data_IF_632311394234
#
_entry.id   IF_632311394234
#
_cell.length_a   1.000
_cell.length_b   1.000
_cell.length_c   1.000
_cell.angle_alpha   90.00
_cell.angle_beta   90.00
_cell.angle_gamma   90.00
#
_symmetry.space_group_name_H-M   'P 1'
#
loop_
_entity.id
_entity.type
_entity.pdbx_description
1 polymer ?
#
# COMPACT_ATOMS: atom_id res chain seq x y z
N UNK A 1 27.70 26.94 -17.32
CA UNK A 1 27.41 26.82 -19.43
C UNK A 1 26.46 24.92 -18.95
N UNK A 2 25.87 24.40 -17.29
CA UNK A 2 25.48 23.62 -16.94
C UNK A 2 24.01 23.58 -16.67
N UNK A 3 23.75 24.72 -16.56
CA UNK A 3 22.21 25.25 -15.74
C UNK A 3 21.39 24.98 -16.47
N UNK A 4 20.83 25.52 -17.97
CA UNK A 4 20.34 25.01 -18.86
C UNK A 4 19.90 24.26 -19.56
N UNK A 5 20.42 22.88 -19.14
CA UNK A 5 20.41 21.71 -19.66
C UNK A 5 19.47 21.01 -18.47
N UNK A 6 19.28 21.59 -16.96
CA UNK A 6 18.60 20.64 -16.07
C UNK A 6 17.23 21.70 -15.90
N UNK A 7 17.13 22.87 -16.70
CA UNK A 7 15.80 23.57 -16.91
C UNK A 7 15.23 22.99 -18.26
N UNK A 8 15.72 22.43 -19.47
CA UNK A 8 15.30 21.80 -20.49
C UNK A 8 14.44 20.44 -19.99
N UNK A 9 15.18 19.44 -18.96
CA UNK A 9 14.35 18.40 -18.69
C UNK A 9 13.25 19.26 -17.42
N UNK A 10 13.19 20.03 -17.28
CA UNK A 10 12.44 20.63 -16.31
C UNK A 10 11.12 21.03 -16.94
N UNK A 11 11.40 21.55 -17.85
CA UNK A 11 10.38 22.17 -18.66
C UNK A 11 9.37 20.77 -20.08
N UNK A 12 10.32 19.91 -20.16
CA UNK A 12 9.68 18.47 -20.94
C UNK A 12 8.55 18.11 -20.27
N UNK A 13 7.81 18.53 -19.81
CA UNK A 13 7.43 17.35 -18.74
C UNK A 13 8.24 16.08 -18.25
N UNK A 14 8.75 15.93 -17.06
CA UNK A 14 9.20 15.23 -16.17
C UNK A 14 7.79 14.14 -16.33
N UNK A 15 8.32 12.57 -17.03
CA UNK A 15 8.05 11.68 -16.39
C UNK A 15 6.92 11.63 -15.41
N UNK A 16 5.30 11.22 -15.93
CA UNK A 16 3.98 11.86 -15.22
C UNK A 16 3.88 11.17 -13.58
N UNK A 17 4.43 12.20 -13.00
CA UNK A 17 4.21 11.18 -11.62
C UNK A 17 3.55 10.90 -10.77
N UNK A 18 2.41 11.54 -11.32
CA UNK A 18 0.74 11.29 -10.85
C UNK A 18 0.72 10.15 -11.40
N UNK A 19 0.30 9.93 -13.06
CA UNK A 19 -0.07 8.38 -13.64
C UNK A 19 0.62 7.82 -13.40
N UNK A 20 2.40 7.65 -13.15
CA UNK A 20 3.01 6.77 -12.14
C UNK A 20 2.82 6.46 -11.25
N UNK A 21 2.35 7.16 -10.13
CA UNK A 21 2.08 6.93 -8.97
C UNK A 21 0.66 6.10 -8.90
N UNK A 22 -0.37 6.59 -9.70
CA UNK A 22 -1.81 5.68 -10.08
C UNK A 22 -1.19 4.39 -10.21
N UNK A 23 -0.41 3.90 -11.38
CA UNK A 23 -0.02 3.09 -12.03
C UNK A 23 0.77 2.17 -11.04
N UNK A 24 1.43 2.50 -10.46
CA UNK A 24 2.48 1.78 -9.60
C UNK A 24 1.22 1.83 -8.18
N UNK A 25 0.74 2.14 -7.77
CA UNK A 25 -0.51 1.64 -6.65
C UNK A 25 -1.78 0.59 -6.89
N UNK A 26 -2.18 0.85 -8.17
CA UNK A 26 -2.86 -0.53 -8.84
C UNK A 26 -2.21 -1.52 -9.65
N UNK A 27 -1.57 -1.49 -9.62
CA UNK A 27 -0.61 -2.95 -9.84
C UNK A 27 0.08 -3.35 -8.05
N UNK A 28 0.80 -2.87 -7.75
CA UNK A 28 1.15 -3.11 -6.39
C UNK A 28 -0.07 -3.82 -5.20
N UNK A 29 -0.98 -2.99 -5.38
CA UNK A 29 -2.35 -3.21 -4.83
C UNK A 29 -2.47 -4.66 -5.47
N UNK A 30 -3.09 -4.51 -6.80
CA UNK A 30 -3.41 -5.56 -7.35
C UNK A 30 -2.56 -7.14 -7.11
N UNK A 31 -1.51 -7.26 -7.43
CA UNK A 31 -1.12 -8.34 -7.64
C UNK A 31 -0.12 -7.98 -6.14
N UNK A 32 0.33 -7.68 -5.54
CA UNK A 32 1.17 -7.51 -4.34
C UNK A 32 0.62 -7.44 -2.96
N UNK A 33 -0.97 -7.33 -3.14
CA UNK A 33 -1.58 -7.16 -1.83
C UNK A 33 -1.03 -5.88 -0.92
N UNK A 34 -0.17 -5.26 -1.69
CA UNK A 34 0.43 -3.89 -0.64
C UNK A 34 -0.83 -2.92 0.05
N UNK A 35 -0.68 -2.95 1.50
CA UNK A 35 -2.08 -1.57 2.50
C UNK A 35 -0.76 -0.12 1.47
N UNK A 36 -1.49 0.66 1.72
CA UNK A 36 -1.31 1.88 1.64
C UNK A 36 -0.48 2.92 2.16
N UNK A 37 0.06 2.36 3.77
CA UNK A 37 1.02 2.43 4.36
C UNK A 37 2.26 2.62 3.89
N UNK A 38 2.53 0.55 2.64
CA UNK A 38 3.83 0.21 2.39
C UNK A 38 3.86 0.75 1.06
N UNK A 39 2.49 1.21 0.19
CA UNK A 39 2.31 2.01 -0.90
C UNK A 39 3.33 3.54 -0.84
N UNK A 40 2.57 4.23 0.55
CA UNK A 40 3.25 5.81 0.41
C UNK A 40 4.25 5.72 0.91
N UNK A 41 5.19 4.25 1.51
CA UNK A 41 6.19 4.87 1.82
C UNK A 41 7.35 4.53 0.52
N UNK A 42 6.63 3.68 -0.37
CA UNK A 42 7.68 3.20 -1.38
C UNK A 42 7.37 4.35 -2.40
N UNK A 43 6.24 5.16 -2.64
CA UNK A 43 6.56 6.29 -3.69
C UNK A 43 7.08 7.33 -3.02
N UNK A 44 7.49 7.79 -1.98
CA UNK A 44 7.97 8.35 -0.84
C UNK A 44 9.54 8.00 -1.39
N UNK A 45 9.97 7.47 -0.65
CA UNK A 45 11.41 6.55 -1.19
C UNK A 45 11.64 6.80 -3.12
N UNK A 46 10.78 6.91 -3.66
CA UNK A 46 10.71 7.20 -5.07
C UNK A 46 10.90 8.66 -5.15
N UNK A 47 10.88 9.85 -4.66
CA UNK A 47 10.82 11.21 -4.99
C UNK A 47 9.43 12.17 -4.74
N UNK A 48 8.59 10.88 -5.02
CA UNK A 48 7.18 11.55 -5.38
C UNK A 48 6.80 12.51 -4.61
N UNK A 49 5.85 13.16 -4.70
CA UNK A 49 5.55 14.66 -3.95
C UNK A 49 4.02 13.61 -2.63
N UNK A 50 3.96 14.44 -2.06
CA UNK A 50 2.80 14.14 -0.77
C UNK A 50 1.34 13.94 -1.23
N UNK A 51 1.06 15.59 -2.28
CA UNK A 51 0.27 15.56 -3.07
C UNK A 51 -0.21 14.52 -4.30
N UNK A 52 0.78 13.97 -4.93
CA UNK A 52 0.71 12.87 -5.80
C UNK A 52 0.24 11.39 -5.53
N UNK A 53 0.83 11.33 -4.14
CA UNK A 53 0.75 9.74 -3.34
C UNK A 53 -0.07 9.75 -2.37
N UNK A 54 -1.34 10.92 -2.01
CA UNK A 54 -2.63 10.99 -1.73
C UNK A 54 -3.35 10.57 -2.85
N UNK A 55 -3.14 11.23 -4.39
CA UNK A 55 -4.38 11.22 -5.28
C UNK A 55 -3.83 9.99 -6.06
N UNK A 56 -2.98 9.14 -5.81
CA UNK A 56 -2.61 7.80 -6.20
C UNK A 56 -3.36 6.65 -5.15
N UNK A 57 -3.43 7.09 -3.92
CA UNK A 57 -4.16 6.28 -2.97
C UNK A 57 -5.39 6.42 -3.06
N UNK A 58 -6.00 7.04 -3.15
CA UNK A 58 -8.03 7.55 -3.53
C UNK A 58 -8.09 7.02 -4.71
N UNK A 59 -7.25 6.39 -5.61
CA UNK A 59 -7.93 5.15 -6.48
C UNK A 59 -7.89 3.83 -6.48
N UNK A 60 -7.95 3.77 -4.91
CA UNK A 60 -8.26 2.21 -4.25
C UNK A 60 -9.32 2.55 -3.47
N UNK A 61 -10.23 1.62 -4.36
CA UNK A 61 -11.69 1.52 -4.07
C UNK A 61 -11.59 0.62 -2.38
N UNK A 62 -12.61 1.38 -1.54
CA UNK A 62 -12.19 1.50 0.12
C UNK A 62 -13.18 -0.13 0.57
N UNK A 63 -14.12 -0.58 -0.53
CA UNK A 63 -14.47 -1.80 -0.09
C UNK A 63 -13.55 -3.06 -0.59
N UNK A 64 -13.01 -2.63 -1.89
CA UNK A 64 -11.87 -3.87 -2.43
C UNK A 64 -10.75 -3.99 -1.77
N UNK A 65 -10.37 -2.75 -0.72
CA UNK A 65 -9.50 -2.60 0.03
C UNK A 65 -10.13 -3.19 1.41
N UNK A 66 -10.86 -3.57 1.89
CA UNK A 66 -11.41 -3.90 2.58
C UNK A 66 -11.39 -5.52 2.20
N UNK A 67 -12.44 -5.59 1.44
CA UNK A 67 -12.22 -7.33 0.96
C UNK A 67 -10.97 -7.84 0.65
N UNK A 68 -10.10 -7.38 -0.18
CA UNK A 68 -8.98 -7.65 -0.59
C UNK A 68 -8.06 -7.76 1.51
N UNK A 69 -8.22 -7.47 2.36
CA UNK A 69 -7.96 -7.56 3.64
C UNK A 69 -8.05 -8.23 3.83
N UNK A 70 -9.44 -8.72 4.32
CA UNK A 70 -9.90 -10.15 4.95
C UNK A 70 -9.35 -11.17 4.51
N UNK A 71 -9.71 -11.46 2.84
CA UNK A 71 -9.23 -12.74 2.22
C UNK A 71 -7.50 -13.11 2.42
N UNK A 72 -6.70 -12.11 2.61
CA UNK A 72 -5.56 -12.38 3.02
C UNK A 72 -5.47 -12.41 4.47
N UNK A 73 -6.51 -12.05 5.08
CA UNK A 73 -6.14 -12.53 6.61
C UNK A 73 -6.71 -13.90 6.93
N UNK A 74 -7.44 -14.31 6.31
CA UNK A 74 -8.92 -15.34 6.17
C UNK A 74 -7.53 -16.43 5.53
N UNK A 75 -6.93 -15.92 4.67
CA UNK A 75 -6.45 -17.53 3.58
C UNK A 75 -4.80 -17.41 4.89
N UNK A 76 -4.40 -16.36 5.73
CA UNK A 76 -3.09 -16.28 6.33
C UNK A 76 -3.71 -17.48 8.17
N UNK A 77 -4.95 -16.58 8.59
CA UNK A 77 -5.50 -17.83 9.40
C UNK A 77 -5.62 -19.07 9.36
N UNK A 78 -6.38 -19.81 8.37
CA UNK A 78 -6.25 -21.09 7.86
C UNK A 78 -4.41 -22.06 7.92
N UNK A 79 -3.72 -21.26 7.43
CA UNK A 79 -2.66 -21.70 7.27
C UNK A 79 -1.30 -21.48 8.58
N UNK A 80 -2.27 -20.54 9.88
CA UNK A 80 -1.44 -20.31 10.44
C UNK A 80 -1.86 -21.28 12.28
N UNK A 81 0.07 -22.18 12.47
CA UNK A 81 -0.70 -22.66 13.78
C UNK A 81 0.05 -21.77 14.99
N UNK A 82 -1.01 -21.95 15.51
CA UNK A 82 -0.96 -20.98 16.80
C UNK A 82 -0.97 -21.75 17.79
N UNK A 83 -0.19 -21.13 19.04
CA UNK A 83 -0.50 -22.05 20.36
C UNK A 83 -1.73 -21.20 21.19
N UNK A 84 -2.56 -20.00 20.94
CA UNK A 84 -3.45 -19.76 21.69
C UNK A 84 -4.33 -18.68 20.77
N UNK A 85 -5.25 -18.26 20.92
CA UNK A 85 -6.04 -17.20 20.04
C UNK A 85 -5.26 -15.59 20.21
N UNK A 86 -4.55 -15.25 21.27
CA UNK A 86 -3.59 -13.91 21.33
C UNK A 86 -2.57 -14.20 20.43
N UNK A 87 -1.75 -15.17 20.46
CA UNK A 87 -0.42 -15.84 19.42
C UNK A 87 -1.12 -15.61 18.06
N UNK A 88 -1.74 -16.53 17.59
CA UNK A 88 -2.65 -16.39 16.57
C UNK A 88 -3.13 -14.85 15.72
N UNK A 89 -3.76 -13.82 16.46
CA UNK A 89 -4.02 -12.78 16.18
C UNK A 89 -2.52 -11.92 16.46
N UNK A 90 -1.70 -11.71 17.06
CA UNK A 90 -0.49 -11.53 16.96
C UNK A 90 0.26 -11.58 15.88
N UNK A 91 0.35 -13.03 15.22
CA UNK A 91 0.95 -13.11 14.01
C UNK A 91 0.42 -12.68 12.77
N UNK A 92 -1.38 -12.71 12.71
CA UNK A 92 -1.96 -11.97 11.79
C UNK A 92 -1.61 -10.50 11.92
N UNK A 93 -1.52 -10.05 12.80
CA UNK A 93 -1.45 -8.03 12.54
C UNK A 93 0.33 -8.29 12.07
N UNK A 94 0.91 -9.11 12.72
CA UNK A 94 2.51 -8.66 12.17
C UNK A 94 2.58 -8.69 10.70
N UNK A 95 1.72 -10.15 10.12
CA UNK A 95 1.53 -10.40 8.82
C UNK A 95 0.94 -9.41 8.06
N UNK A 96 -0.25 -8.34 8.07
CA UNK A 96 -0.63 -7.53 7.67
C UNK A 96 0.37 -6.44 7.78
N UNK A 97 0.57 -5.84 9.15
CA UNK A 97 1.55 -4.25 8.89
C UNK A 97 2.88 -4.89 7.49
N UNK A 98 3.25 -6.35 7.94
CA UNK A 98 4.31 -6.44 6.92
C UNK A 98 4.10 -6.10 5.42
N UNK A 99 2.48 -6.38 4.81
CA UNK A 99 1.85 -5.75 3.55
C UNK A 99 1.52 -4.79 3.69
N UNK A 100 1.55 -3.74 4.65
CA UNK A 100 1.34 -2.35 4.75
C UNK A 100 0.24 -1.44 5.13
N UNK A 101 -0.96 -2.43 5.49
CA UNK A 101 -2.08 -2.24 5.98
C UNK A 101 -2.30 -2.21 7.29
N UNK A 102 -2.80 -0.63 7.52
CA UNK A 102 -3.50 -0.31 8.49
C UNK A 102 -3.61 -0.37 9.73
N UNK A 103 -3.52 -0.84 11.06
CA UNK A 103 -3.48 -1.73 11.85
C UNK A 103 -4.45 -1.57 12.60
N UNK A 104 -5.23 -0.34 12.73
CA UNK A 104 -6.79 -0.21 12.73
C UNK A 104 -7.92 -0.50 11.92
N UNK A 105 -7.24 -0.83 10.61
CA UNK A 105 -8.45 -1.52 9.92
C UNK A 105 -8.14 -3.26 10.16
N UNK A 106 -6.79 -3.57 10.23
CA UNK A 106 -6.33 -4.73 10.34
C UNK A 106 -7.36 -5.57 11.87
N UNK A 107 -7.37 -4.60 13.19
CA UNK A 107 -8.20 -4.90 14.14
C UNK A 107 -9.74 -5.11 13.58
N UNK A 108 -9.96 -4.32 13.25
CA UNK A 108 -11.71 -4.12 12.65
C UNK A 108 -12.13 -5.60 11.33
N UNK A 109 -11.04 -5.99 10.73
CA UNK A 109 -11.53 -7.13 10.49
C UNK A 109 -11.25 -8.08 11.11
N UNK A 110 -10.10 -8.40 11.67
CA UNK A 110 -9.98 -9.31 12.49
C UNK A 110 -11.03 -9.41 13.43
N UNK A 111 -11.95 -8.70 13.97
CA UNK A 111 -13.28 -9.04 15.02
C UNK A 111 -14.61 -9.20 13.98
N UNK A 112 -14.11 -9.31 12.86
CA UNK A 112 -15.25 -10.08 11.75
C UNK A 112 -15.17 -11.04 11.10
N UNK A 113 -14.22 -11.56 11.17
CA UNK A 113 -13.71 -12.79 10.80
C UNK A 113 -13.59 -13.98 11.86
#
# INVERSE_FOLDING_TARGET
MTEKVLKKLTEEKFVDDARYSVSFVKDKFRFNKWGRVKLSYMLRQKGISSENIAQALQEIDENDYMETLKKLLQEKARKTAARNPYDKKAKLLRFAQSHGFEGNLTYQVLASI
#
